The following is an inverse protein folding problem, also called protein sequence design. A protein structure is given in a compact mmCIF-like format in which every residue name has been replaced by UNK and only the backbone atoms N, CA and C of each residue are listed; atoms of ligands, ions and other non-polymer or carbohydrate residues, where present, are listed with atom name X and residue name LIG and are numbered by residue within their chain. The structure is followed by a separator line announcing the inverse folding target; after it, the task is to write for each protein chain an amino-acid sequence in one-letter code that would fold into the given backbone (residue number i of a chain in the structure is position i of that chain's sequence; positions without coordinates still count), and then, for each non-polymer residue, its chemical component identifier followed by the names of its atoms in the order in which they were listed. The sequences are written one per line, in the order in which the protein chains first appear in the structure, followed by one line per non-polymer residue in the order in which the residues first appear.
data_IF_308456950443
#
_entry.id   IF_308456950443
#
_cell.length_a   1.000
_cell.length_b   1.000
_cell.length_c   1.000
_cell.angle_alpha   90.00
_cell.angle_beta   90.00
_cell.angle_gamma   90.00
#
_symmetry.space_group_name_H-M   'P 1'
#
loop_
_entity.id
_entity.type
_entity.pdbx_description
1 polymer ?
#
# COMPACT_ATOMS: atom_id res chain seq x y z
N UNK A 1 -36.40 -11.24 -3.00
CA UNK A 1 -36.16 -10.25 -1.89
C UNK A 1 -35.99 -8.68 -2.44
N UNK A 2 -37.14 -7.95 -1.95
CA UNK A 2 -37.24 -6.61 -3.00
C UNK A 2 -36.18 -5.69 -2.20
N UNK A 3 -35.68 -4.98 -2.92
CA UNK A 3 -34.07 -3.96 -2.80
C UNK A 3 -34.95 -3.13 -1.95
N UNK A 4 -36.49 -2.99 -1.34
CA UNK A 4 -36.34 -2.09 -0.20
C UNK A 4 -36.47 -2.71 1.31
N UNK A 5 -36.35 -3.65 1.24
CA UNK A 5 -36.08 -3.96 2.66
C UNK A 5 -33.91 -3.90 3.42
N UNK A 6 -34.09 -3.83 2.30
CA UNK A 6 -31.96 -3.78 2.66
C UNK A 6 -31.79 -2.20 3.15
N UNK A 7 -32.55 -1.30 2.87
CA UNK A 7 -32.04 0.67 3.47
C UNK A 7 -32.57 0.79 5.29
N UNK A 8 -32.85 -0.47 5.69
CA UNK A 8 -33.22 -0.55 7.27
C UNK A 8 -32.41 -0.58 8.07
N UNK A 9 -31.12 -1.74 7.38
CA UNK A 9 -30.51 -2.29 7.69
C UNK A 9 -28.58 -1.33 8.25
N UNK A 10 -28.21 -1.47 9.39
CA UNK A 10 -27.18 -0.40 9.71
C UNK A 10 -25.78 -0.33 8.80
N UNK A 11 -25.58 -1.38 8.19
CA UNK A 11 -24.64 -1.98 7.52
C UNK A 11 -24.90 -1.09 5.50
N UNK A 12 -25.81 -1.46 5.43
CA UNK A 12 -26.37 -1.37 3.87
C UNK A 12 -26.68 0.27 3.74
N UNK A 13 -26.76 1.14 4.57
CA UNK A 13 -27.14 2.29 4.43
C UNK A 13 -25.89 3.50 3.98
N UNK A 14 -25.01 2.71 4.28
CA UNK A 14 -23.44 3.11 3.12
C UNK A 14 -23.49 3.24 2.01
N UNK A 15 -24.20 2.13 1.21
CA UNK A 15 -24.21 1.82 -0.11
C UNK A 15 -24.88 3.13 -0.30
N UNK A 16 -26.08 3.08 0.11
CA UNK A 16 -26.95 4.14 -0.55
C UNK A 16 -26.40 5.37 -0.53
N UNK A 17 -25.52 5.94 0.17
CA UNK A 17 -24.92 7.22 0.61
C UNK A 17 -24.02 7.59 -0.78
N UNK A 18 -23.39 6.45 -1.55
CA UNK A 18 -22.56 6.70 -2.16
C UNK A 18 -23.50 6.44 -4.18
N UNK A 19 -24.97 6.49 -3.85
CA UNK A 19 -25.77 6.21 -4.89
C UNK A 19 -25.68 7.46 -6.45
N UNK A 20 -25.55 8.97 -5.35
CA UNK A 20 -25.25 10.19 -6.04
C UNK A 20 -23.98 9.79 -7.32
N UNK A 21 -23.19 8.68 -6.98
CA UNK A 21 -21.87 8.54 -7.83
C UNK A 21 -22.22 7.51 -8.89
N UNK A 22 -21.99 8.12 -10.29
CA UNK A 22 -22.32 7.67 -11.22
C UNK A 22 -21.38 6.26 -11.36
N UNK A 23 -20.30 5.85 -10.51
CA UNK A 23 -18.91 4.66 -10.97
C UNK A 23 -20.00 3.75 -9.95
N UNK A 24 -20.52 3.93 -9.07
CA UNK A 24 -21.41 2.63 -8.30
C UNK A 24 -22.52 2.05 -9.03
N UNK A 25 -22.59 0.89 -8.86
CA UNK A 25 -23.17 0.03 -9.36
C UNK A 25 -23.77 -0.95 -8.24
N UNK A 26 -25.13 -0.65 -8.22
CA UNK A 26 -25.99 -0.84 -6.65
C UNK A 26 -26.23 -2.24 -7.69
N UNK A 27 -26.60 -2.77 -8.55
CA UNK A 27 -27.06 -4.19 -8.73
C UNK A 27 -25.42 -4.99 -8.04
N UNK A 28 -24.67 -5.25 -9.12
CA UNK A 28 -23.23 -5.48 -8.55
C UNK A 28 -22.87 -5.51 -6.92
N UNK A 29 -23.12 -4.68 -6.83
CA UNK A 29 -22.56 -4.05 -5.41
C UNK A 29 -23.44 -5.24 -4.16
N UNK A 30 -24.51 -5.12 -4.75
CA UNK A 30 -25.94 -5.77 -3.73
C UNK A 30 -25.60 -7.72 -4.16
N UNK A 31 -25.18 -8.08 -5.20
CA UNK A 31 -25.04 -9.25 -5.76
C UNK A 31 -23.71 -9.71 -4.94
N UNK A 32 -22.62 -8.78 -5.15
CA UNK A 32 -21.71 -8.72 -3.87
C UNK A 32 -22.07 -9.20 -2.97
N UNK A 33 -22.63 -8.04 -2.10
CA UNK A 33 -22.96 -8.41 -0.40
C UNK A 33 -23.89 -9.32 0.00
N UNK A 34 -24.63 -9.86 -0.64
CA UNK A 34 -25.45 -11.50 -0.87
C UNK A 34 -25.09 -12.56 -1.04
N UNK A 35 -23.83 -12.43 -1.53
CA UNK A 35 -23.32 -14.15 -2.47
C UNK A 35 -21.63 -13.75 -2.37
N UNK A 36 -20.67 -12.62 -1.43
CA UNK A 36 -19.65 -12.37 -1.41
C UNK A 36 -18.84 -12.82 -0.45
N UNK A 37 -18.78 -14.22 -0.32
CA UNK A 37 -17.79 -15.07 0.05
C UNK A 37 -16.38 -15.08 -1.07
N UNK A 38 -16.10 -13.72 -0.99
CA UNK A 38 -15.22 -13.79 -1.56
C UNK A 38 -13.81 -14.53 -0.26
N UNK A 39 -12.94 -16.17 -1.43
CA UNK A 39 -12.06 -16.85 -0.40
C UNK A 39 -10.87 -15.98 -0.23
N UNK A 40 -10.73 -15.65 1.02
CA UNK A 40 -9.61 -14.60 1.43
C UNK A 40 -8.64 -14.78 0.18
N UNK A 41 -8.07 -15.78 -0.20
CA UNK A 41 -6.96 -15.38 -1.22
C UNK A 41 -7.52 -14.83 -2.65
N UNK A 42 -8.95 -14.76 -3.32
CA UNK A 42 -9.21 -13.53 -4.09
C UNK A 42 -9.73 -12.21 -3.44
N UNK A 43 -9.63 -12.24 -2.55
CA UNK A 43 -9.89 -11.01 -1.28
C UNK A 43 -8.85 -9.83 -1.48
N UNK A 44 -7.78 -11.09 -0.84
CA UNK A 44 -6.04 -10.43 -0.62
C UNK A 44 -5.55 -10.55 -2.21
N UNK A 45 -5.75 -11.03 -3.68
CA UNK A 45 -5.35 -10.44 -4.29
C UNK A 45 -6.08 -9.37 -5.51
N UNK A 46 -7.21 -9.52 -5.26
CA UNK A 46 -8.29 -8.33 -5.43
C UNK A 46 -7.99 -6.92 -4.81
N UNK A 47 -7.74 -6.94 -3.65
CA UNK A 47 -7.60 -5.69 -2.84
C UNK A 47 -6.05 -5.23 -3.16
N UNK A 48 -5.25 -6.09 -3.11
CA UNK A 48 -3.80 -6.09 -3.47
C UNK A 48 -4.12 -5.37 -5.02
N UNK A 49 -4.47 -5.83 -6.15
CA UNK A 49 -4.17 -5.13 -7.39
C UNK A 49 -5.01 -3.84 -7.58
N UNK A 50 -5.89 -3.31 -6.80
CA UNK A 50 -7.15 -2.48 -6.27
C UNK A 50 -5.82 -1.51 -5.63
N UNK A 51 -5.06 -1.87 -4.73
CA UNK A 51 -3.97 -0.95 -3.97
C UNK A 51 -3.08 -0.51 -5.32
N UNK A 52 -2.36 -1.40 -5.74
CA UNK A 52 -1.66 -1.53 -6.55
C UNK A 52 -1.82 -0.56 -7.76
N UNK A 53 -3.18 -0.60 -8.53
CA UNK A 53 -3.62 0.45 -9.08
C UNK A 53 -3.94 1.77 -8.69
N UNK A 54 -4.26 1.99 -6.86
CA UNK A 54 -4.56 3.42 -6.70
C UNK A 54 -3.36 3.86 -6.07
N UNK A 55 -2.24 3.34 -5.94
CA UNK A 55 -0.86 3.65 -5.71
C UNK A 55 -0.31 4.93 -6.99
N UNK A 56 -0.39 4.22 -7.90
CA UNK A 56 -0.35 5.08 -9.34
C UNK A 56 -1.46 5.53 -9.89
N UNK A 57 -2.41 5.69 -8.98
CA UNK A 57 -3.90 6.79 -9.91
C UNK A 57 -4.15 5.86 -11.36
N UNK A 58 -4.16 4.99 -11.42
CA UNK A 58 -4.03 4.10 -12.34
C UNK A 58 -3.72 4.49 -13.71
N UNK A 59 -1.80 5.18 -13.57
CA UNK A 59 -1.40 6.05 -14.86
C UNK A 59 -0.26 4.59 -15.25
N UNK A 60 -0.47 4.43 -16.42
CA UNK A 60 0.59 3.33 -16.81
C UNK A 60 2.25 3.97 -17.01
N UNK A 61 2.79 4.37 -15.84
CA UNK A 61 4.33 4.65 -15.91
C UNK A 61 5.27 3.60 -15.70
N UNK A 62 6.15 3.66 -16.60
CA UNK A 62 7.52 3.03 -16.67
C UNK A 62 8.03 3.24 -15.19
N UNK A 63 8.54 2.10 -14.54
CA UNK A 63 9.78 2.47 -13.03
C UNK A 63 10.66 2.94 -13.54
N UNK A 64 10.95 4.01 -12.83
CA UNK A 64 11.77 5.42 -12.82
C UNK A 64 13.01 4.99 -12.68
N UNK A 65 13.36 3.61 -11.79
CA UNK A 65 14.78 3.29 -11.84
C UNK A 65 15.32 2.51 -12.56
N UNK A 66 14.42 1.51 -13.22
CA UNK A 66 15.26 0.66 -14.41
C UNK A 66 14.16 0.92 -16.01
N UNK A 67 13.50 2.16 -15.77
CA UNK A 67 13.00 1.65 -17.53
C UNK A 67 12.13 0.86 -17.76
N UNK A 68 12.54 -0.31 -17.64
CA UNK A 68 12.22 -2.07 -18.70
C UNK A 68 10.97 -2.12 -18.20
N UNK A 69 10.59 -2.02 -16.64
CA UNK A 69 9.26 -2.36 -16.08
C UNK A 69 8.23 -1.65 -15.86
N UNK A 70 6.81 -2.23 -16.18
CA UNK A 70 5.84 -1.15 -15.51
C UNK A 70 6.13 -0.83 -14.04
N UNK A 71 5.82 0.32 -13.74
CA UNK A 71 5.70 1.41 -12.46
C UNK A 71 4.41 0.59 -11.27
N UNK A 72 4.77 -0.98 -10.82
CA UNK A 72 3.85 -1.42 -10.36
C UNK A 72 4.49 -1.80 -9.14
N UNK A 73 3.96 -1.76 -7.46
CA UNK A 73 4.08 -1.74 -6.27
C UNK A 73 5.05 -3.43 -6.43
N UNK A 74 4.48 -4.36 -6.56
CA UNK A 74 5.40 -5.81 -7.07
C UNK A 74 7.12 -5.43 -7.61
N UNK A 75 6.50 -4.55 -8.55
CA UNK A 75 7.78 -4.08 -9.32
C UNK A 75 8.84 -3.11 -8.23
N UNK A 76 8.70 -2.53 -8.17
CA UNK A 76 9.24 -1.49 -6.96
C UNK A 76 9.65 -1.89 -5.71
N UNK A 77 9.00 -2.75 -4.70
CA UNK A 77 9.03 -3.72 -3.71
C UNK A 77 10.22 -4.80 -4.14
N UNK A 78 10.50 -5.84 -4.85
CA UNK A 78 11.13 -6.79 -5.38
C UNK A 78 11.58 -7.20 -6.48
N UNK A 79 11.00 -6.51 -7.35
CA UNK A 79 12.11 -6.95 -8.80
C UNK A 79 12.57 -5.90 -9.35
N UNK A 80 12.46 -4.55 -9.18
CA UNK A 80 13.52 -3.46 -9.55
C UNK A 80 15.07 -3.15 -8.83
N UNK A 81 15.67 -3.51 -9.65
CA UNK A 81 17.48 -4.20 -8.90
C UNK A 81 17.61 -3.76 -8.77
N UNK A 82 17.21 -1.67 -9.60
CA UNK A 82 17.80 -0.60 -9.92
C UNK A 82 17.76 -0.24 -8.20
N UNK A 83 16.22 -0.54 -7.99
CA UNK A 83 15.50 0.35 -6.67
C UNK A 83 16.12 -0.65 -5.33
N UNK A 84 16.17 -1.58 -5.05
CA UNK A 84 16.93 -2.54 -4.32
C UNK A 84 18.07 -2.09 -4.04
N UNK A 85 19.05 -2.25 -5.14
CA UNK A 85 20.23 -1.52 -4.76
C UNK A 85 20.61 -0.09 -3.90
N UNK A 86 20.03 0.52 -4.84
CA UNK A 86 20.08 2.37 -3.95
C UNK A 86 19.08 2.34 -3.18
N UNK A 87 17.40 2.56 -2.74
CA UNK A 87 17.08 2.92 -2.53
C UNK A 87 16.52 2.55 -1.05
N UNK A 88 16.40 0.97 -1.71
CA UNK A 88 16.00 0.35 -0.40
C UNK A 88 17.27 -0.16 0.41
N UNK A 89 18.79 -0.13 0.25
CA UNK A 89 20.15 -0.42 1.08
C UNK A 89 20.19 0.85 2.03
N UNK A 90 19.79 2.06 0.67
CA UNK A 90 20.09 3.32 1.54
C UNK A 90 18.72 3.84 2.79
N UNK A 91 17.87 3.57 2.72
CA UNK A 91 16.87 3.40 3.54
C UNK A 91 17.08 2.87 4.97
N UNK A 92 17.81 1.21 4.43
CA UNK A 92 18.23 0.48 5.29
C UNK A 92 19.30 0.66 6.49
N UNK A 93 20.35 1.57 5.79
CA UNK A 93 21.60 1.83 6.23
C UNK A 93 21.23 3.31 6.96
N UNK A 94 20.03 4.17 6.60
CA UNK A 94 19.60 5.11 7.47
C UNK A 94 18.78 4.97 8.82
N UNK A 95 18.02 3.80 8.86
CA UNK A 95 17.47 3.15 9.79
C UNK A 95 18.47 2.90 10.72
N UNK A 96 19.89 1.67 10.51
CA UNK A 96 20.32 1.60 11.32
C UNK A 96 21.63 2.09 11.95
N UNK A 97 21.76 3.08 11.16
CA UNK A 97 22.14 4.85 11.70
C UNK A 97 21.88 5.06 12.78
N UNK A 98 20.28 5.35 12.72
CA UNK A 98 19.47 6.10 13.86
C UNK A 98 19.88 5.14 15.08
N UNK A 99 19.51 3.80 14.95
CA UNK A 99 19.19 2.42 15.79
C UNK A 99 20.73 2.54 16.57
N UNK A 100 22.10 2.57 15.75
CA UNK A 100 23.17 2.63 16.68
C UNK A 100 23.43 3.76 17.45
N UNK A 101 23.25 5.13 17.22
CA UNK A 101 22.94 6.50 17.54
C UNK A 101 22.53 5.85 18.90
N UNK A 102 21.12 5.50 19.02
CA UNK A 102 20.13 5.19 20.21
C UNK A 102 20.96 4.26 21.05
N UNK A 103 22.07 3.22 20.58
CA UNK A 103 22.19 2.42 21.29
C UNK A 103 23.80 3.56 22.25
N UNK A 104 24.47 4.03 21.18
CA UNK A 104 26.13 5.03 21.68
C UNK A 104 25.29 5.91 22.78
N UNK A 105 23.86 6.37 22.68
CA UNK A 105 23.78 7.36 23.71
C UNK A 105 23.21 6.77 25.08
N UNK A 106 22.62 5.37 25.03
CA UNK A 106 22.37 4.54 26.46
C UNK A 106 23.37 4.02 26.80
N UNK A 107 24.19 3.72 25.95
CA UNK A 107 25.47 3.64 26.89
C UNK A 107 26.65 4.56 27.23
N UNK A 108 26.39 5.31 26.79
CA UNK A 108 27.42 6.47 27.17
C UNK A 108 28.90 6.23 26.12
N UNK A 109 28.67 6.25 24.97
CA UNK A 109 29.71 6.16 23.99
C UNK A 109 29.64 7.54 23.39
N UNK A 110 30.88 7.88 23.54
CA UNK A 110 31.76 9.07 23.36
C UNK A 110 31.56 9.20 21.43
N UNK A 111 30.60 10.07 21.32
CA UNK A 111 30.94 10.62 19.50
C UNK A 111 31.98 10.54 19.21
N UNK A 112 32.61 10.05 17.84
CA UNK A 112 33.61 9.66 17.37
C UNK A 112 33.01 10.35 15.74
N UNK A 113 34.61 10.97 14.80
CA UNK A 113 33.88 11.20 13.74
C UNK A 113 32.99 10.47 12.79
N UNK A 114 33.75 9.16 12.85
CA UNK A 114 32.46 8.19 12.42
C UNK A 114 30.90 8.51 12.93
N UNK A 115 30.61 8.39 13.54
CA UNK A 115 29.44 8.55 14.27
C UNK A 115 29.08 10.10 13.59
N UNK A 116 29.93 10.91 13.78
CA UNK A 116 29.19 12.09 12.99
C UNK A 116 28.17 12.02 11.52
N UNK A 117 28.75 11.16 10.89
CA UNK A 117 27.95 10.96 9.95
C UNK A 117 26.73 9.94 9.97
N UNK A 118 25.90 9.73 11.05
CA UNK A 118 25.20 9.20 11.65
C UNK A 118 23.77 10.73 12.33
N UNK A 119 24.23 11.57 12.46
CA UNK A 119 23.37 12.53 12.78
C UNK A 119 22.44 12.85 11.13
N UNK A 120 21.08 12.44 12.06
CA UNK A 120 20.23 12.87 11.66
C UNK A 120 19.67 13.99 11.31
#
# INVERSE_FOLDING_TARGET
MSLYKLNNKTLYKKLYKGLSNENVSIKDSSIWLKYGNIPAIREGDALCFLQDKNIFLGEPKRCPHCGEAYKTVDHLAYKCEKMLGTDYTRRHNEVLKCIHLLMCNKYGIKSTKKLRNHLV
#
